data_IF_904236848846
#
_entry.id   IF_904236848846
#
_cell.length_a   1.000
_cell.length_b   1.000
_cell.length_c   1.000
_cell.angle_alpha   90.00
_cell.angle_beta   90.00
_cell.angle_gamma   90.00
#
_symmetry.space_group_name_H-M   'P 1'
#
loop_
_entity.id
_entity.type
_entity.pdbx_description
1 polymer ?
#
# COMPACT_ATOMS: atom_id res chain seq x y z
N UNK A 1 24.73 43.40 -1.49
CA UNK A 1 24.34 43.08 -3.10
C UNK A 1 24.00 41.28 -2.63
N UNK A 2 23.21 41.20 -1.47
CA UNK A 2 22.99 39.46 -0.98
C UNK A 2 21.56 39.44 -1.36
N UNK A 3 20.31 40.60 -1.89
CA UNK A 3 18.98 40.60 -2.23
C UNK A 3 18.79 39.39 -3.43
N UNK A 4 19.46 39.96 -4.46
CA UNK A 4 19.14 39.06 -5.91
C UNK A 4 18.79 38.01 -5.65
N UNK A 5 19.44 37.42 -4.82
CA UNK A 5 19.76 35.67 -4.95
C UNK A 5 18.38 35.43 -4.10
N UNK A 6 17.74 35.79 -3.09
CA UNK A 6 16.73 34.98 -2.75
C UNK A 6 15.49 35.52 -3.77
N UNK A 7 15.35 36.72 -4.12
CA UNK A 7 14.68 36.49 -5.11
C UNK A 7 14.45 36.27 -6.52
N UNK A 8 15.73 35.82 -6.74
CA UNK A 8 15.75 34.73 -7.98
C UNK A 8 15.02 33.29 -7.74
N UNK A 9 15.55 33.20 -6.51
CA UNK A 9 15.14 31.62 -6.41
C UNK A 9 13.28 31.92 -5.82
N UNK A 10 12.91 32.64 -5.24
CA UNK A 10 11.72 32.36 -5.46
C UNK A 10 10.79 33.26 -6.83
N UNK A 11 11.29 33.89 -7.48
CA UNK A 11 11.01 33.53 -9.29
C UNK A 11 10.83 32.55 -9.98
N UNK A 12 11.81 31.32 -9.80
CA UNK A 12 12.17 30.13 -10.28
C UNK A 12 11.51 29.34 -9.51
N UNK A 13 11.01 29.35 -8.18
CA UNK A 13 10.33 28.55 -7.49
C UNK A 13 8.47 28.57 -8.15
N UNK A 14 8.32 29.90 -8.34
CA UNK A 14 6.83 30.81 -9.26
C UNK A 14 6.74 29.97 -10.08
N UNK A 15 7.71 29.96 -10.80
CA UNK A 15 7.70 29.67 -12.19
C UNK A 15 7.74 27.92 -12.59
N UNK A 16 7.94 27.24 -11.66
CA UNK A 16 7.70 25.38 -11.17
C UNK A 16 6.67 25.38 -11.24
N UNK A 17 5.87 26.53 -10.10
CA UNK A 17 4.82 25.97 -9.53
C UNK A 17 3.57 26.03 -10.53
N UNK A 18 3.50 27.58 -11.54
CA UNK A 18 3.06 27.88 -12.14
C UNK A 18 2.98 26.18 -13.23
N UNK A 19 3.81 25.59 -13.97
CA UNK A 19 4.35 24.74 -14.84
C UNK A 19 3.62 23.45 -14.39
N UNK A 20 3.96 23.30 -13.26
CA UNK A 20 3.17 22.27 -12.31
C UNK A 20 1.53 21.73 -12.58
N UNK A 21 0.94 23.18 -12.24
CA UNK A 21 -0.11 23.40 -12.33
C UNK A 21 -1.00 23.50 -13.50
N UNK A 22 -0.40 24.25 -14.62
CA UNK A 22 -0.64 23.67 -15.66
C UNK A 22 -0.66 22.20 -16.48
N UNK A 23 0.57 21.34 -16.11
CA UNK A 23 0.46 20.46 -16.55
C UNK A 23 -0.64 19.61 -15.89
N UNK A 24 -1.09 19.76 -14.60
CA UNK A 24 -1.97 19.17 -13.28
C UNK A 24 -3.54 19.66 -14.58
N UNK A 25 -3.58 20.46 -14.95
CA UNK A 25 -4.53 21.06 -15.43
C UNK A 25 -5.08 20.25 -16.90
N UNK A 26 -3.78 20.25 -17.72
CA UNK A 26 -4.00 19.29 -18.86
C UNK A 26 -4.49 18.23 -18.53
N UNK A 27 -3.37 17.65 -17.84
CA UNK A 27 -4.24 15.82 -17.19
C UNK A 27 -5.73 15.99 -16.96
N UNK A 28 -6.21 16.67 -16.24
CA UNK A 28 -7.48 17.26 -15.89
C UNK A 28 -8.90 17.62 -16.68
N UNK A 29 -7.76 18.10 -18.62
CA UNK A 29 -8.73 18.42 -19.23
C UNK A 29 -9.66 19.59 -19.57
N UNK A 30 -8.81 20.33 -18.37
CA UNK A 30 -8.85 21.85 -18.42
C UNK A 30 -7.69 22.69 -19.03
N UNK A 31 -8.61 23.75 -19.54
CA UNK A 31 -7.70 25.07 -20.62
C UNK A 31 -6.42 25.28 -19.90
N UNK A 32 -5.24 24.84 -20.32
CA UNK A 32 -4.16 25.68 -19.84
C UNK A 32 -4.01 26.71 -20.39
N UNK A 33 -3.10 27.85 -19.27
CA UNK A 33 -3.05 29.17 -19.75
C UNK A 33 -1.83 29.25 -20.79
N UNK A 34 -1.10 28.34 -21.57
CA UNK A 34 -0.28 28.51 -22.46
C UNK A 34 -0.26 27.16 -23.83
N UNK A 35 -1.48 26.67 -23.85
CA UNK A 35 -2.13 25.79 -25.20
C UNK A 35 -2.77 26.37 -26.07
N UNK A 36 -2.80 26.06 -27.08
CA UNK A 36 -3.69 26.51 -28.58
C UNK A 36 -5.16 25.91 -28.11
N UNK A 37 -6.03 27.24 -28.22
CA UNK A 37 -7.33 27.06 -27.89
C UNK A 37 -7.97 25.38 -29.03
N UNK A 38 -8.17 24.42 -28.64
CA UNK A 38 -8.94 23.30 -29.18
C UNK A 38 -10.12 23.93 -30.57
N UNK A 39 -9.78 23.84 -31.69
CA UNK A 39 -10.93 23.88 -32.94
C UNK A 39 -11.96 23.45 -32.06
N UNK A 40 -13.18 24.37 -31.94
CA UNK A 40 -14.62 23.79 -31.96
C UNK A 40 -14.25 22.83 -33.46
N UNK A 41 -14.62 20.94 -32.98
CA UNK A 41 -15.22 20.45 -34.15
C UNK A 41 -16.39 20.40 -33.64
N UNK A 42 -17.40 20.88 -34.35
CA UNK A 42 -19.10 20.66 -34.48
C UNK A 42 -19.08 19.08 -35.38
N UNK A 43 -20.04 18.34 -34.83
CA UNK A 43 -19.85 17.00 -34.98
C UNK A 43 -21.56 16.92 -34.26
N UNK A 44 -22.42 17.69 -35.73
CA UNK A 44 -23.51 16.93 -36.20
C UNK A 44 -24.24 16.27 -35.22
N UNK A 45 -25.36 16.16 -34.76
CA UNK A 45 -26.71 16.06 -34.48
C UNK A 45 -27.02 14.67 -35.98
N UNK A 46 -27.19 13.14 -35.38
CA UNK A 46 -28.24 12.25 -35.89
C UNK A 46 -28.56 12.00 -34.46
N UNK A 47 -30.11 11.84 -34.53
CA UNK A 47 -30.86 11.62 -33.71
C UNK A 47 -30.99 9.70 -34.14
N UNK A 48 -30.89 8.90 -33.68
CA UNK A 48 -31.88 7.51 -34.17
C UNK A 48 -31.31 6.43 -32.77
N UNK A 49 -32.53 6.82 -31.89
CA UNK A 49 -33.44 5.93 -31.33
C UNK A 49 -32.92 4.43 -30.78
N UNK A 50 -33.04 4.27 -29.40
CA UNK A 50 -32.96 3.39 -28.51
C UNK A 50 -32.75 2.15 -28.43
N UNK A 51 -31.99 1.16 -27.74
CA UNK A 51 -31.71 -0.02 -27.57
C UNK A 51 -30.55 -0.24 -26.64
N UNK A 52 -30.88 -0.77 -25.26
CA UNK A 52 -29.94 -1.18 -23.80
C UNK A 52 -28.38 -1.56 -24.52
N UNK A 53 -27.43 -1.45 -23.84
CA UNK A 53 -26.40 -2.27 -23.85
C UNK A 53 -24.97 -1.65 -22.96
N UNK A 54 -25.29 -2.05 -21.27
CA UNK A 54 -23.51 -1.85 -20.41
C UNK A 54 -22.41 -1.62 -21.95
N UNK A 55 -21.43 -1.07 -21.76
CA UNK A 55 -20.52 -1.45 -21.43
C UNK A 55 -19.33 -0.40 -20.29
N UNK A 56 -18.46 -1.05 -19.84
CA UNK A 56 -17.36 -0.41 -18.54
C UNK A 56 -16.35 0.11 -19.56
N UNK A 57 -15.91 1.34 -18.47
CA UNK A 57 -14.42 1.72 -18.68
C UNK A 57 -13.50 0.91 -18.70
N UNK A 58 -12.63 1.04 -19.56
CA UNK A 58 -11.21 0.13 -19.58
C UNK A 58 -10.08 0.61 -18.15
N UNK A 59 -10.42 -0.84 -16.98
CA UNK A 59 -9.50 -1.33 -15.90
C UNK A 59 -8.15 -1.37 -16.48
N UNK A 60 -7.23 -1.04 -15.88
CA UNK A 60 -5.63 -1.35 -15.91
C UNK A 60 -5.42 -2.55 -15.19
N UNK A 61 -5.35 -3.86 -16.22
CA UNK A 61 -5.69 -5.49 -15.64
C UNK A 61 -4.19 -6.04 -15.09
N UNK A 62 -3.54 -4.88 -14.59
CA UNK A 62 -2.25 -5.82 -14.00
C UNK A 62 -2.84 -5.99 -12.49
N UNK A 63 -3.95 -5.00 -11.91
CA UNK A 63 -3.89 -5.68 -10.54
C UNK A 63 -5.34 -6.79 -10.58
N UNK A 64 -5.09 -7.45 -9.79
CA UNK A 64 -6.77 -8.31 -9.31
C UNK A 64 -7.61 -7.93 -8.99
N UNK A 65 -8.78 -7.23 -9.32
CA UNK A 65 -10.26 -6.78 -8.58
C UNK A 65 -10.70 -7.84 -8.04
N UNK A 66 -11.08 -7.36 -6.38
CA UNK A 66 -11.88 -7.95 -5.88
C UNK A 66 -13.36 -8.74 -6.36
N UNK A 67 -14.02 -9.76 -6.55
CA UNK A 67 -15.02 -9.66 -6.62
C UNK A 67 -16.12 -9.18 -6.03
N UNK A 68 -17.30 -8.24 -6.62
CA UNK A 68 -18.62 -7.34 -5.83
C UNK A 68 -19.15 -8.83 -5.52
N UNK A 69 -19.18 -9.25 -4.13
CA UNK A 69 -20.46 -9.67 -4.03
C UNK A 69 -21.34 -9.26 -2.65
N UNK A 70 -22.53 -9.00 -2.53
CA UNK A 70 -23.47 -9.04 -1.73
C UNK A 70 -24.12 -9.87 -1.15
N UNK A 71 -23.59 -10.03 -0.12
CA UNK A 71 -24.51 -11.60 0.84
C UNK A 71 -24.55 -10.95 2.35
N UNK A 72 -25.33 -10.17 2.98
CA UNK A 72 -25.31 -10.05 4.38
C UNK A 72 -25.52 -11.67 5.16
N UNK A 73 -24.18 -12.43 5.81
CA UNK A 73 -24.45 -13.54 6.67
C UNK A 73 -23.62 -13.24 7.98
N UNK A 74 -24.13 -13.91 8.97
CA UNK A 74 -24.24 -13.02 10.25
C UNK A 74 -22.46 -13.41 10.87
N UNK A 75 -22.68 -12.57 11.78
CA UNK A 75 -21.33 -12.63 12.91
C UNK A 75 -20.93 -13.77 13.33
N UNK A 76 -19.81 -14.37 12.72
CA UNK A 76 -19.08 -15.47 13.40
C UNK A 76 -18.40 -15.02 14.31
N UNK A 77 -19.32 -15.55 15.81
CA UNK A 77 -18.45 -15.91 16.58
C UNK A 77 -17.33 -16.39 16.62
N UNK A 78 -16.30 -16.51 17.26
CA UNK A 78 -15.19 -17.42 17.46
C UNK A 78 -15.23 -17.70 18.62
N UNK A 79 -15.14 -19.07 18.95
CA UNK A 79 -15.14 -19.47 20.33
C UNK A 79 -13.54 -20.03 20.67
N UNK A 80 -13.22 -19.23 21.78
CA UNK A 80 -11.81 -19.49 22.03
C UNK A 80 -10.87 -18.40 22.53
N UNK A 81 -11.16 -17.75 23.69
CA UNK A 81 -10.45 -17.02 24.56
C UNK A 81 -9.65 -17.31 25.58
N UNK A 82 -8.34 -17.84 24.64
CA UNK A 82 -6.68 -17.18 25.20
C UNK A 82 -6.55 -15.51 25.36
N UNK A 83 -6.45 -14.82 26.39
CA UNK A 83 -6.09 -13.65 26.48
C UNK A 83 -5.01 -13.54 26.04
N UNK A 84 -5.34 -13.15 24.49
CA UNK A 84 -4.36 -12.69 23.90
C UNK A 84 -4.13 -11.13 23.93
N UNK A 85 -2.82 -10.77 24.61
CA UNK A 85 -2.34 -9.13 24.87
C UNK A 85 -2.52 -8.62 23.60
N UNK A 86 -3.08 -7.24 23.51
CA UNK A 86 -3.00 -6.32 22.36
C UNK A 86 -2.11 -6.02 22.07
N UNK A 87 -1.57 -6.45 21.07
CA UNK A 87 -0.18 -5.84 20.32
C UNK A 87 -0.17 -4.35 20.60
N UNK A 88 1.02 -3.74 20.69
CA UNK A 88 0.65 -2.36 20.39
C UNK A 88 0.79 -1.62 19.19
N UNK A 89 0.64 -0.95 18.89
CA UNK A 89 0.56 -0.22 17.34
C UNK A 89 2.26 0.22 17.26
N UNK A 90 2.51 -0.68 16.19
CA UNK A 90 4.43 -0.68 15.74
C UNK A 90 5.20 -1.63 16.50
N UNK A 91 4.05 -2.85 17.31
CA UNK A 91 4.85 -3.94 17.67
C UNK A 91 5.86 -5.11 16.21
N UNK A 92 6.59 -5.34 16.32
CA UNK A 92 7.27 -6.54 15.54
C UNK A 92 7.10 -7.47 16.26
N UNK A 93 6.26 -8.55 15.49
CA UNK A 93 5.66 -9.89 15.76
C UNK A 93 6.62 -10.78 14.96
N UNK A 94 7.22 -11.61 15.70
CA UNK A 94 8.83 -12.54 15.38
C UNK A 94 7.74 -14.08 15.27
N UNK A 95 7.64 -14.28 13.51
CA UNK A 95 8.04 -15.78 13.33
C UNK A 95 8.68 -16.75 13.06
N UNK A 96 8.46 -17.61 13.32
CA UNK A 96 9.61 -18.61 12.48
C UNK A 96 9.89 -19.91 12.78
N UNK A 97 10.22 -20.92 11.53
CA UNK A 97 10.03 -21.80 11.27
C UNK A 97 11.17 -22.61 10.98
N UNK A 98 11.51 -23.98 10.16
CA UNK A 98 12.50 -24.44 10.02
C UNK A 98 13.80 -24.05 9.11
N UNK A 99 13.05 -22.78 8.01
CA UNK A 99 14.00 -22.76 7.21
C UNK A 99 13.89 -21.25 7.18
N UNK A 100 13.12 -20.78 7.80
CA UNK A 100 12.71 -19.06 7.57
C UNK A 100 12.71 -18.12 9.28
N UNK A 101 12.64 -17.30 8.90
CA UNK A 101 12.60 -16.45 10.47
C UNK A 101 11.59 -14.90 9.85
N UNK A 102 10.83 -14.56 10.19
CA UNK A 102 9.93 -13.67 10.31
C UNK A 102 9.64 -12.30 11.14
N UNK A 103 10.15 -10.93 10.62
CA UNK A 103 9.32 -10.05 11.63
C UNK A 103 8.41 -9.74 10.78
N UNK A 104 6.92 -9.15 11.29
CA UNK A 104 5.49 -9.09 10.79
C UNK A 104 5.81 -7.89 11.59
N UNK A 105 5.59 -6.23 11.43
CA UNK A 105 4.82 -5.48 11.81
C UNK A 105 3.40 -5.18 11.99
N UNK A 106 3.26 -4.80 13.02
CA UNK A 106 1.47 -4.82 13.52
C UNK A 106 0.74 -3.64 12.66
N UNK A 107 1.49 -2.59 12.02
CA UNK A 107 1.13 -1.81 11.07
C UNK A 107 1.01 -2.31 10.04
N UNK A 108 -0.40 -2.38 9.46
CA UNK A 108 -0.92 -3.06 7.69
C UNK A 108 -0.38 -4.49 7.58
N UNK A 109 0.15 -5.60 9.21
CA UNK A 109 0.68 -6.76 8.97
C UNK A 109 1.54 -6.91 7.65
N UNK A 110 2.74 -6.07 7.57
CA UNK A 110 3.67 -5.83 6.21
C UNK A 110 4.88 -6.72 7.30
N UNK A 111 5.60 -7.67 6.23
CA UNK A 111 6.93 -8.00 6.40
C UNK A 111 8.17 -7.29 6.31
N UNK A 112 8.28 -6.85 7.92
CA UNK A 112 9.76 -5.31 7.96
C UNK A 112 10.74 -6.51 7.92
N UNK A 113 10.91 -7.92 8.23
CA UNK A 113 12.13 -8.15 8.11
C UNK A 113 12.18 -9.98 7.94
N UNK A 114 13.19 -10.67 7.12
CA UNK A 114 13.10 -11.72 6.92
C UNK A 114 14.16 -12.75 6.64
N UNK A 115 14.89 -13.75 7.35
CA UNK A 115 15.93 -14.46 7.68
C UNK A 115 15.72 -15.62 6.97
N UNK A 116 16.86 -16.00 6.18
CA UNK A 116 16.90 -17.24 5.88
C UNK A 116 18.26 -18.38 6.96
N UNK A 117 17.55 -18.87 7.47
CA UNK A 117 17.88 -19.88 8.90
C UNK A 117 19.11 -20.73 8.44
N UNK A 118 19.28 -21.21 6.70
CA UNK A 118 19.97 -22.28 6.03
C UNK A 118 21.63 -21.42 5.23
N UNK A 119 20.64 -20.45 5.32
CA UNK A 119 21.57 -19.51 3.84
C UNK A 119 22.74 -18.66 4.57
N UNK A 120 24.15 -18.68 4.49
CA UNK A 120 25.34 -18.03 5.05
C UNK A 120 25.18 -16.62 3.87
N UNK A 121 25.55 -15.35 4.52
CA UNK A 121 25.25 -14.03 4.03
C UNK A 121 26.07 -14.12 3.48
N UNK A 122 27.21 -14.34 3.21
CA UNK A 122 29.02 -14.54 2.70
C UNK A 122 29.92 -15.97 2.25
N UNK A 123 29.90 -16.64 1.03
CA UNK A 123 30.18 -17.52 1.28
C UNK A 123 31.13 -17.88 1.42
N UNK A 124 32.39 -16.12 1.51
CA UNK A 124 34.00 -16.13 1.67
C UNK A 124 34.28 -16.77 2.92
N UNK A 125 33.28 -15.62 3.97
CA UNK A 125 32.99 -15.29 5.68
C UNK A 125 31.94 -17.05 6.26
N UNK A 126 32.47 -17.82 6.77
CA UNK A 126 31.25 -18.73 7.85
C UNK A 126 30.35 -17.87 8.42
N UNK A 127 31.03 -16.93 9.46
CA UNK A 127 30.51 -16.02 10.17
C UNK A 127 29.70 -14.88 10.09
N UNK A 128 29.67 -14.61 8.50
CA UNK A 128 28.36 -13.40 8.37
C UNK A 128 27.33 -13.93 8.85
N UNK A 129 27.04 -14.30 9.64
CA UNK A 129 25.33 -14.83 9.55
C UNK A 129 24.75 -14.96 8.50
N UNK A 130 23.49 -15.11 8.64
CA UNK A 130 22.01 -15.86 8.30
C UNK A 130 21.99 -14.94 6.95
N UNK A 131 21.72 -15.40 5.69
CA UNK A 131 20.89 -14.37 4.96
C UNK A 131 19.95 -13.96 4.96
N UNK A 132 19.61 -12.27 5.19
CA UNK A 132 18.84 -11.70 5.05
C UNK A 132 18.58 -11.07 4.24
N UNK A 133 16.78 -11.71 3.63
CA UNK A 133 16.57 -11.33 2.10
C UNK A 133 15.31 -9.94 2.19
N UNK A 134 14.51 -9.57 3.50
CA UNK A 134 13.84 -8.14 3.60
C UNK A 134 14.56 -7.68 5.39
N UNK A 135 14.42 -6.14 5.30
CA UNK A 135 14.78 -5.29 6.05
C UNK A 135 14.34 -4.35 6.11
N UNK A 136 14.11 -3.30 6.85
CA UNK A 136 13.30 -1.70 6.98
C UNK A 136 14.67 -0.66 7.50
N UNK A 137 15.93 -1.75 7.95
CA UNK A 137 16.93 -0.68 8.02
C UNK A 137 17.68 -0.03 7.44
N UNK A 138 18.12 1.34 7.21
CA UNK A 138 18.57 2.32 6.44
C UNK A 138 19.82 1.84 5.97
N UNK A 139 19.68 2.18 4.21
CA UNK A 139 20.72 1.36 3.53
C UNK A 139 20.13 -0.01 3.05
N UNK A 140 19.52 -1.13 3.90
CA UNK A 140 18.89 -2.44 2.97
C UNK A 140 17.09 -2.44 3.30
N UNK A 141 16.78 -1.04 3.15
CA UNK A 141 15.45 -1.17 2.77
C UNK A 141 14.28 -1.80 1.91
N UNK A 142 13.95 -2.98 2.02
CA UNK A 142 13.44 -3.61 1.57
C UNK A 142 12.14 -4.49 2.07
N UNK A 143 10.88 -4.39 2.09
CA UNK A 143 9.85 -4.96 2.97
C UNK A 143 9.06 -5.11 1.90
N UNK A 144 7.85 -5.88 2.62
CA UNK A 144 6.94 -6.72 2.03
C UNK A 144 5.66 -5.97 2.58
N UNK A 145 4.60 -5.69 1.64
CA UNK A 145 3.85 -4.75 2.13
C UNK A 145 2.49 -5.48 1.42
N UNK A 146 1.38 -5.78 2.04
CA UNK A 146 -0.32 -6.03 1.54
C UNK A 146 -1.28 -5.42 2.68
N UNK A 147 -2.25 -5.58 1.33
CA UNK A 147 -3.54 -4.37 2.55
C UNK A 147 -4.41 -4.28 1.39
N UNK A 148 -5.41 -3.92 1.49
CA UNK A 148 -7.28 -3.99 0.70
C UNK A 148 -7.07 -2.33 0.26
N UNK A 149 -7.16 -2.28 -1.08
CA UNK A 149 -7.14 -1.07 -1.43
C UNK A 149 -8.73 -0.27 -2.44
N UNK A 150 -9.30 -0.02 -2.54
CA UNK A 150 -10.65 0.37 -3.35
C UNK A 150 -12.07 0.08 -2.41
N UNK A 151 -11.76 -0.13 -0.90
CA UNK A 151 -12.70 -0.10 -0.53
C UNK A 151 -12.75 1.07 0.63
N UNK A 152 -13.87 1.95 0.87
CA UNK A 152 -14.13 3.00 1.52
C UNK A 152 -13.85 2.49 3.18
N UNK A 153 -12.89 3.08 3.86
CA UNK A 153 -12.89 3.01 5.44
C UNK A 153 -12.25 1.15 5.75
N UNK A 154 -12.10 0.73 4.73
CA UNK A 154 -11.25 -0.80 5.05
C UNK A 154 -9.64 -0.83 5.38
N UNK A 155 -9.36 -1.58 6.63
CA UNK A 155 -8.08 -1.42 6.89
C UNK A 155 -7.71 -1.65 6.17
N UNK A 156 -6.02 -1.23 5.47
CA UNK A 156 -4.96 -0.91 4.27
C UNK A 156 -3.93 -1.38 5.08
N UNK A 157 -2.27 -1.37 4.41
CA UNK A 157 -1.45 -1.37 4.33
C UNK A 157 -0.64 -0.28 5.71
N UNK A 158 -0.97 0.63 6.09
CA UNK A 158 -1.13 1.61 7.20
C UNK A 158 -1.45 1.84 8.24
N UNK A 159 -2.88 0.63 8.61
CA UNK A 159 -3.95 0.64 9.73
C UNK A 159 -3.03 -0.25 10.75
N UNK A 160 -2.75 0.05 12.11
CA UNK A 160 -2.20 -0.51 12.94
C UNK A 160 -3.52 -1.58 13.50
N UNK A 161 -3.03 -2.74 13.29
CA UNK A 161 -3.56 -3.91 13.88
C UNK A 161 -3.39 -4.34 15.12
N UNK A 162 -4.42 -5.50 15.40
CA UNK A 162 -4.13 -6.01 16.65
C UNK A 162 -3.65 -7.36 16.73
N UNK A 163 -3.09 -7.81 17.18
CA UNK A 163 -2.98 -9.64 17.77
C UNK A 163 -3.69 -10.18 18.13
N UNK A 164 -4.96 -10.71 17.71
CA UNK A 164 -6.29 -11.74 17.73
C UNK A 164 -5.46 -13.03 18.37
N UNK A 165 -4.55 -13.75 17.42
CA UNK A 165 -4.56 -14.54 18.21
C UNK A 165 -3.02 -15.20 17.39
N UNK A 166 -1.58 -15.87 18.74
CA UNK A 166 -0.56 -16.53 17.84
C UNK A 166 -1.12 -18.09 17.46
N UNK A 167 -0.55 -18.45 16.69
CA UNK A 167 -0.09 -19.90 16.31
C UNK A 167 1.22 -20.49 16.50
N UNK A 168 1.10 -21.34 17.25
CA UNK A 168 2.47 -22.43 17.88
C UNK A 168 2.60 -23.54 17.37
N UNK A 169 4.02 -23.80 16.80
CA UNK A 169 4.10 -25.37 16.15
C UNK A 169 5.67 -25.63 16.93
N UNK A 170 5.77 -26.68 17.91
CA UNK A 170 6.68 -27.23 18.35
C UNK A 170 7.60 -25.99 19.11
N UNK A 171 6.30 -25.09 20.31
CA UNK A 171 7.25 -24.05 20.94
C UNK A 171 7.84 -22.62 20.28
N UNK A 172 7.43 -22.71 19.30
CA UNK A 172 7.75 -21.30 17.95
C UNK A 172 6.44 -21.11 17.24
N UNK A 173 6.35 -19.38 17.45
CA UNK A 173 5.07 -19.00 16.75
C UNK A 173 5.62 -19.20 15.18
N UNK A 174 4.44 -19.48 14.50
CA UNK A 174 4.39 -19.79 13.23
C UNK A 174 3.48 -19.04 12.33
N UNK A 175 2.33 -18.81 13.40
CA UNK A 175 1.49 -17.87 12.51
C UNK A 175 1.04 -16.96 13.24
N UNK A 176 0.08 -15.75 13.32
CA UNK A 176 -0.43 -14.54 13.98
C UNK A 176 -2.16 -14.09 12.69
N UNK A 177 -2.43 -14.25 13.83
CA UNK A 177 -4.07 -13.39 12.85
C UNK A 177 -3.75 -12.12 13.85
N UNK A 178 -3.83 -11.31 12.48
CA UNK A 178 -4.14 -9.44 13.30
C UNK A 178 -5.43 -9.25 12.32
N UNK A 179 -5.82 -8.38 13.27
CA UNK A 179 -7.16 -7.63 13.18
C UNK A 179 -7.47 -6.08 13.31
N UNK A 180 -8.10 -5.46 12.90
CA UNK A 180 -8.24 -4.19 12.31
C UNK A 180 -9.41 -3.91 11.99
N UNK A 181 -10.36 -2.58 12.36
CA UNK A 181 -11.55 -2.00 12.22
C UNK A 181 -11.39 -1.21 11.50
N UNK A 182 -12.48 -0.63 9.97
CA UNK A 182 -12.59 0.59 9.33
C UNK A 182 -12.50 1.51 10.08
N UNK A 183 -11.57 2.93 9.79
CA UNK A 183 -11.72 3.90 10.63
C UNK A 183 -10.67 4.48 12.03
N UNK A 184 -10.02 3.16 12.34
CA UNK A 184 -9.38 2.75 13.39
C UNK A 184 -10.25 2.39 14.59
N UNK A 185 -9.67 1.60 15.50
CA UNK A 185 -10.51 1.56 17.05
C UNK A 185 -11.43 2.28 17.60
#
# INVERSE_FOLDING_TARGET
MQQSHKTVLWVILSICLVMLWNNWQEQHGQPTLFGQKPAQTAQQQTQAQQGNGNQAAGADASIPSAPANGSSDPSAAVPGNEASQPAKAGETITLQNDVIKLGIDAVGGQISYSELLHHIHNTQDPNSGNLVIQSDRQGTYFVGQTGLVGVKDAPNHTTPMTVVRRIETNGQVTGVVLAAEGGGL
#
